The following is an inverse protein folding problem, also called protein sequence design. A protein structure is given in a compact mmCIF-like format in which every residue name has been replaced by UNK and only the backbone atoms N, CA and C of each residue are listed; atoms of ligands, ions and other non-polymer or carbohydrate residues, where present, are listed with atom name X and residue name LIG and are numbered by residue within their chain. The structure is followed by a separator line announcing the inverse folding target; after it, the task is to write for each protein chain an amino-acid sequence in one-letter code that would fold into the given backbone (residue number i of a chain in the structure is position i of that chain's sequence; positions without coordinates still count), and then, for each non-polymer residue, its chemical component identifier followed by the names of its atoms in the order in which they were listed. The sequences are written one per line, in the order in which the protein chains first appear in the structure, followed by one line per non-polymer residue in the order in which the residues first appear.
data_IF_190616139285
#
_entry.id   IF_190616139285
#
_cell.length_a   1.000
_cell.length_b   1.000
_cell.length_c   1.000
_cell.angle_alpha   90.00
_cell.angle_beta   90.00
_cell.angle_gamma   90.00
#
_symmetry.space_group_name_H-M   'P 1'
#
loop_
_entity.id
_entity.type
_entity.pdbx_description
1 polymer ?
#
# COMPACT_ATOMS: atom_id res chain seq x y z
N UNK A 1 0.67 -7.53 -33.49
CA UNK A 1 0.67 -8.49 -32.37
C UNK A 1 0.23 -9.69 -33.12
N UNK A 2 1.20 -10.91 -32.43
CA UNK A 2 0.56 -12.06 -32.63
C UNK A 2 -0.12 -12.82 -31.67
N UNK A 3 -1.55 -13.42 -31.81
CA UNK A 3 -2.56 -14.00 -30.86
C UNK A 3 -1.80 -15.12 -30.24
N UNK A 4 -1.96 -15.14 -28.95
CA UNK A 4 -1.62 -16.29 -27.85
C UNK A 4 -1.72 -17.19 -28.28
N UNK A 5 -1.52 -18.61 -28.36
CA UNK A 5 -1.84 -20.20 -28.85
C UNK A 5 -2.08 -20.22 -28.01
N UNK A 6 -2.11 -20.07 -26.53
CA UNK A 6 -2.89 -20.68 -25.64
C UNK A 6 -3.28 -19.14 -24.61
N UNK A 7 -3.99 -19.76 -23.16
CA UNK A 7 -4.53 -18.79 -23.12
C UNK A 7 -3.27 -18.57 -21.59
N UNK A 8 -3.43 -17.20 -21.21
CA UNK A 8 -1.87 -17.63 -19.75
C UNK A 8 -2.22 -18.02 -18.37
N UNK A 9 -1.98 -18.75 -17.54
CA UNK A 9 -2.49 -19.90 -16.32
C UNK A 9 -2.77 -18.36 -15.50
N UNK A 10 -4.14 -18.26 -14.92
CA UNK A 10 -4.35 -17.37 -13.50
C UNK A 10 -3.50 -16.58 -12.99
N UNK A 11 -1.95 -18.02 -12.57
CA UNK A 11 -1.36 -17.59 -11.83
C UNK A 11 -0.21 -16.35 -12.50
N UNK A 12 -0.10 -17.32 -13.54
CA UNK A 12 1.41 -16.24 -14.35
C UNK A 12 0.70 -14.77 -15.04
N UNK A 13 -1.00 -14.75 -14.98
CA UNK A 13 -1.28 -13.41 -15.07
C UNK A 13 -1.12 -12.66 -13.77
N UNK A 14 -1.67 -13.44 -12.73
CA UNK A 14 -1.41 -12.75 -10.69
C UNK A 14 -0.06 -12.13 -10.65
N UNK A 15 0.72 -12.93 -11.44
CA UNK A 15 2.67 -12.81 -11.35
C UNK A 15 2.27 -11.45 -11.69
N UNK A 16 2.52 -11.31 -12.99
CA UNK A 16 2.90 -10.32 -13.79
C UNK A 16 2.03 -8.84 -13.23
N UNK A 17 1.05 -9.06 -13.00
CA UNK A 17 0.31 -7.90 -12.22
C UNK A 17 0.79 -6.96 -11.22
N UNK A 18 1.54 -8.03 -10.12
CA UNK A 18 1.60 -8.01 -9.06
C UNK A 18 2.06 -6.32 -8.59
N UNK A 19 3.38 -5.85 -9.45
CA UNK A 19 3.75 -4.80 -9.48
C UNK A 19 2.80 -3.46 -9.67
N UNK A 20 1.74 -3.62 -10.47
CA UNK A 20 0.55 -2.68 -10.32
C UNK A 20 0.01 -2.44 -9.04
N UNK A 21 0.07 -3.45 -8.16
CA UNK A 21 -1.09 -3.29 -7.32
C UNK A 21 0.26 -2.68 -6.17
N UNK A 22 1.26 -2.86 -6.53
CA UNK A 22 2.22 -2.06 -4.93
C UNK A 22 2.56 -0.84 -6.09
N UNK A 23 2.50 -0.04 -6.99
CA UNK A 23 2.71 1.27 -7.75
C UNK A 23 1.28 1.69 -7.35
N UNK A 24 0.13 1.50 -7.22
CA UNK A 24 -0.86 1.92 -6.66
C UNK A 24 -0.77 2.01 -4.79
N UNK A 25 -0.77 1.30 -4.37
CA UNK A 25 -0.48 1.33 -2.75
C UNK A 25 0.36 2.66 -2.84
N UNK A 26 1.53 2.76 -3.21
CA UNK A 26 2.39 3.47 -3.11
C UNK A 26 1.92 5.07 -3.47
N UNK A 27 1.19 5.54 -4.63
CA UNK A 27 0.79 6.57 -5.06
C UNK A 27 -0.12 6.93 -4.24
N UNK A 28 -1.27 5.95 -3.74
CA UNK A 28 -2.38 6.27 -2.89
C UNK A 28 -2.03 6.95 -1.79
N UNK A 29 -0.97 5.88 -0.71
CA UNK A 29 -0.21 6.57 0.53
C UNK A 29 0.18 7.60 0.51
N UNK A 30 0.57 8.61 -0.75
CA UNK A 30 1.24 9.71 -0.73
C UNK A 30 0.84 10.65 -1.33
N UNK A 31 -0.80 9.92 -2.02
CA UNK A 31 -2.00 11.32 -1.87
C UNK A 31 -3.20 11.54 -1.49
N UNK A 32 -3.57 10.11 -0.99
CA UNK A 32 -4.60 10.09 -0.15
C UNK A 32 -4.63 10.09 1.50
N UNK A 33 -5.46 10.26 2.46
CA UNK A 33 -5.55 10.26 3.91
C UNK A 33 -5.67 8.90 4.05
N UNK A 34 -5.95 8.07 3.15
CA UNK A 34 -6.32 6.53 3.21
C UNK A 34 -5.55 5.82 2.98
N UNK A 35 -5.11 4.38 4.18
CA UNK A 35 -3.64 4.19 3.79
C UNK A 35 -4.00 2.51 3.13
N UNK A 36 -3.49 2.16 1.93
CA UNK A 36 -3.81 1.02 1.41
C UNK A 36 -2.53 0.25 1.59
N UNK A 37 -3.33 -1.05 1.64
CA UNK A 37 -2.47 -2.28 2.51
C UNK A 37 -2.30 -3.32 0.83
N UNK A 38 -1.26 -3.69 0.66
CA UNK A 38 -1.01 -4.88 -0.81
C UNK A 38 -1.35 -6.42 -0.37
N UNK A 39 -0.16 -6.39 1.16
CA UNK A 39 -0.65 -7.61 1.46
C UNK A 39 -1.29 -7.62 3.09
N UNK A 40 -2.19 -8.83 3.49
CA UNK A 40 -2.34 -9.19 4.52
C UNK A 40 -1.15 -9.54 5.76
N UNK A 41 0.08 -9.53 5.63
CA UNK A 41 1.06 -9.38 6.49
C UNK A 41 2.26 -7.91 5.92
N UNK A 42 2.28 -6.91 5.78
CA UNK A 42 2.36 -5.84 5.90
C UNK A 42 2.84 -5.27 6.97
N UNK A 43 2.08 -5.40 7.50
CA UNK A 43 2.31 -5.07 9.65
C UNK A 43 2.95 -5.44 10.46
N UNK A 44 4.19 -6.66 9.49
CA UNK A 44 4.96 -6.57 10.29
C UNK A 44 6.37 -5.91 10.64
N UNK A 45 6.56 -4.43 10.19
CA UNK A 45 6.57 -3.21 10.72
C UNK A 45 5.83 -2.75 11.33
N UNK A 46 5.83 -2.20 12.19
CA UNK A 46 5.42 -2.07 13.47
C UNK A 46 4.89 -0.62 13.12
N UNK A 47 4.10 0.18 12.92
CA UNK A 47 3.99 1.42 12.39
C UNK A 47 4.26 2.14 13.26
N UNK A 48 5.49 2.65 13.71
CA UNK A 48 5.65 3.46 14.66
C UNK A 48 4.55 4.64 14.88
N UNK A 49 4.12 4.53 15.72
CA UNK A 49 2.89 5.21 15.84
C UNK A 49 3.21 6.99 15.66
N UNK A 50 2.96 7.34 15.30
CA UNK A 50 3.69 8.77 14.92
C UNK A 50 2.49 9.66 16.06
N UNK A 51 3.81 10.34 17.18
CA UNK A 51 3.29 11.06 18.25
C UNK A 51 2.67 12.35 17.42
N UNK A 52 1.25 12.40 17.84
CA UNK A 52 0.42 13.38 17.79
C UNK A 52 1.07 15.18 19.00
N UNK A 53 2.12 15.41 17.58
CA UNK A 53 2.38 16.59 17.83
C UNK A 53 1.40 17.72 17.79
N UNK A 54 0.05 17.97 18.57
CA UNK A 54 -0.09 19.07 18.86
C UNK A 54 -1.52 19.25 19.97
N UNK A 55 -1.40 18.80 21.21
CA UNK A 55 -2.25 19.85 22.05
C UNK A 55 -1.64 20.62 22.89
N UNK A 56 -1.47 21.75 22.80
CA UNK A 56 -1.85 22.92 23.76
C UNK A 56 -0.87 22.74 24.98
N UNK A 57 0.18 23.16 25.24
CA UNK A 57 0.33 23.33 27.00
C UNK A 57 -0.19 24.84 27.65
N UNK A 58 -1.38 24.71 27.92
CA UNK A 58 -1.46 26.35 28.77
C UNK A 58 -2.29 25.53 30.25
N UNK A 59 -1.61 26.27 31.61
CA UNK A 59 -1.67 26.10 32.53
C UNK A 59 -1.27 25.59 33.25
N UNK A 60 -0.32 25.58 34.39
CA UNK A 60 0.09 25.69 35.90
C UNK A 60 1.20 26.18 35.97
N UNK A 61 1.96 27.67 36.43
CA UNK A 61 2.28 28.30 37.34
C UNK A 61 1.87 29.68 38.15
#
# INVERSE_FOLDING_TARGET
MGKPKKQTSPRKTGLRRSHLALKLARIVNGKSPVKAYTTKRESGKKASAKKESGKKEVAKK
#
